data_IF_646494789566
#
_entry.id   IF_646494789566
#
_cell.length_a   1.000
_cell.length_b   1.000
_cell.length_c   1.000
_cell.angle_alpha   90.00
_cell.angle_beta   90.00
_cell.angle_gamma   90.00
#
_symmetry.space_group_name_H-M   'P 1'
#
loop_
_entity.id
_entity.type
_entity.pdbx_description
1 polymer ?
#
# COMPACT_ATOMS: atom_id res chain seq x y z
N UNK A 1 -12.06 -3.17 32.81
CA UNK A 1 -12.49 -4.39 33.23
C UNK A 1 -13.66 -4.69 32.34
N UNK A 2 -13.21 -5.37 31.44
CA UNK A 2 -13.76 -5.68 30.15
C UNK A 2 -14.83 -7.34 30.28
N UNK A 3 -16.15 -7.01 30.52
CA UNK A 3 -16.43 -8.66 30.55
C UNK A 3 -16.80 -9.80 29.36
N UNK A 4 -15.36 -10.17 28.83
CA UNK A 4 -15.80 -11.32 27.94
C UNK A 4 -14.90 -12.42 28.40
N UNK A 5 -15.07 -13.19 28.62
CA UNK A 5 -14.74 -15.08 28.61
C UNK A 5 -15.11 -15.47 27.12
N UNK A 6 -13.77 -15.91 26.60
CA UNK A 6 -13.38 -16.53 25.32
C UNK A 6 -13.30 -17.86 25.76
N UNK A 7 -14.27 -19.09 25.69
CA UNK A 7 -14.21 -19.61 26.12
C UNK A 7 -13.95 -21.14 24.71
N UNK A 8 -12.50 -21.40 24.64
CA UNK A 8 -12.12 -22.42 23.74
C UNK A 8 -12.27 -23.86 23.87
N UNK A 9 -13.23 -24.74 24.09
CA UNK A 9 -13.19 -26.07 23.87
C UNK A 9 -12.12 -26.84 24.50
N UNK A 10 -11.99 -27.11 25.39
CA UNK A 10 -10.50 -28.41 25.53
C UNK A 10 -11.32 -29.82 25.03
N UNK A 11 -10.24 -29.80 24.27
CA UNK A 11 -9.74 -31.21 23.29
C UNK A 11 -8.61 -31.64 23.47
N UNK A 12 -8.36 -32.49 24.63
CA UNK A 12 -6.97 -33.15 24.28
C UNK A 12 -5.70 -32.72 24.48
N UNK A 13 -4.97 -31.94 25.51
CA UNK A 13 -3.82 -32.02 26.31
C UNK A 13 -3.29 -33.49 25.95
N UNK A 14 -2.69 -34.04 24.97
CA UNK A 14 -1.42 -34.21 24.91
C UNK A 14 -0.43 -33.60 25.46
N UNK A 15 0.34 -33.84 26.43
CA UNK A 15 1.44 -32.80 26.99
C UNK A 15 2.21 -32.63 25.47
N UNK A 16 2.42 -31.72 24.63
CA UNK A 16 3.24 -30.99 23.96
C UNK A 16 4.52 -30.62 24.42
N UNK A 17 5.64 -31.79 24.32
CA UNK A 17 6.73 -31.30 24.87
C UNK A 17 7.32 -29.80 24.00
N UNK A 18 7.76 -28.70 24.80
CA UNK A 18 8.35 -28.11 23.58
C UNK A 18 9.45 -28.57 23.23
N UNK A 19 9.04 -28.84 21.73
CA UNK A 19 10.26 -28.96 20.51
C UNK A 19 10.52 -27.61 20.27
N UNK A 20 11.90 -27.33 20.73
CA UNK A 20 11.87 -25.92 20.13
C UNK A 20 11.45 -25.92 18.66
N UNK A 21 11.18 -24.60 18.19
CA UNK A 21 10.58 -24.58 16.56
C UNK A 21 11.74 -24.67 15.83
N UNK A 22 11.41 -25.81 14.97
CA UNK A 22 12.80 -26.14 13.90
C UNK A 22 13.15 -24.63 13.85
N UNK A 23 14.15 -24.65 13.86
CA UNK A 23 14.82 -23.39 13.73
C UNK A 23 15.49 -23.27 11.93
N UNK A 24 14.24 -23.04 11.35
CA UNK A 24 13.94 -22.85 10.17
C UNK A 24 15.65 -22.57 9.55
N UNK A 25 16.19 -23.22 8.26
CA UNK A 25 17.15 -22.82 7.82
C UNK A 25 16.83 -21.70 7.26
N UNK A 26 17.57 -20.23 7.52
CA UNK A 26 17.86 -19.25 7.53
C UNK A 26 18.09 -18.96 5.88
N UNK A 27 19.45 -20.09 5.59
CA UNK A 27 19.92 -19.60 4.19
C UNK A 27 19.25 -20.92 3.46
N UNK A 28 18.56 -21.87 4.14
CA UNK A 28 17.82 -22.61 2.62
C UNK A 28 16.38 -21.68 2.47
N UNK A 29 15.91 -21.03 3.29
CA UNK A 29 14.69 -20.20 2.91
C UNK A 29 15.27 -18.99 2.36
N UNK A 30 16.48 -18.26 2.22
CA UNK A 30 17.10 -17.52 1.59
C UNK A 30 17.40 -18.14 -0.13
N UNK A 31 17.54 -18.90 -0.53
CA UNK A 31 17.64 -19.67 -1.31
C UNK A 31 16.11 -20.20 -2.26
N UNK A 32 15.75 -20.66 -1.19
CA UNK A 32 14.43 -20.81 -1.69
C UNK A 32 13.49 -19.61 -2.15
N UNK A 33 13.74 -18.29 -1.55
CA UNK A 33 13.04 -17.09 -2.22
C UNK A 33 13.73 -16.74 -3.63
N UNK A 34 15.63 -16.90 -3.65
CA UNK A 34 16.04 -16.46 -5.18
C UNK A 34 15.42 -17.65 -5.96
N UNK A 35 15.13 -18.89 -5.71
CA UNK A 35 14.68 -19.54 -6.78
C UNK A 35 13.23 -19.31 -7.19
N UNK A 36 12.29 -18.45 -6.33
CA UNK A 36 10.95 -17.89 -6.28
C UNK A 36 11.05 -17.05 -7.43
N UNK A 37 12.00 -16.15 -7.21
CA UNK A 37 12.17 -14.79 -7.78
C UNK A 37 12.72 -15.38 -9.44
N UNK A 38 13.56 -16.46 -9.53
CA UNK A 38 13.73 -16.77 -10.63
C UNK A 38 12.59 -17.17 -11.56
N UNK A 39 11.64 -18.05 -10.99
CA UNK A 39 10.66 -18.41 -11.82
C UNK A 39 9.62 -17.80 -11.90
N UNK A 40 9.59 -16.49 -11.28
CA UNK A 40 8.38 -15.35 -11.61
C UNK A 40 8.94 -14.74 -12.55
N UNK A 41 10.18 -14.14 -12.69
CA UNK A 41 11.09 -13.68 -14.03
C UNK A 41 10.36 -14.32 -14.81
N UNK A 42 10.97 -15.79 -15.15
CA UNK A 42 10.52 -16.51 -16.19
C UNK A 42 8.96 -16.94 -16.60
N UNK A 43 8.18 -16.97 -15.45
CA UNK A 43 6.79 -16.46 -16.00
C UNK A 43 6.39 -15.53 -16.42
N UNK A 44 7.07 -14.09 -16.01
CA UNK A 44 6.67 -13.17 -16.14
C UNK A 44 7.04 -12.92 -18.01
N UNK A 45 8.04 -13.90 -18.29
CA UNK A 45 8.32 -13.68 -20.07
C UNK A 45 7.46 -14.62 -20.92
N UNK A 46 6.80 -15.38 -19.99
CA UNK A 46 5.84 -16.32 -20.90
C UNK A 46 4.69 -16.05 -21.73
N UNK A 47 4.51 -15.55 -23.36
CA UNK A 47 3.50 -15.11 -23.93
C UNK A 47 2.69 -15.83 -23.83
N UNK A 48 1.31 -14.97 -23.58
CA UNK A 48 0.05 -15.57 -24.13
C UNK A 48 -0.08 -16.37 -25.19
N UNK A 49 -0.77 -17.55 -25.45
CA UNK A 49 -1.40 -18.00 -27.07
C UNK A 49 -2.94 -17.23 -27.18
N UNK A 50 -2.99 -16.76 -28.39
CA UNK A 50 -4.16 -16.14 -28.84
C UNK A 50 -4.49 -14.67 -28.71
N UNK A 51 -5.51 -14.05 -28.52
CA UNK A 51 -5.34 -12.77 -29.24
C UNK A 51 -5.35 -11.73 -27.80
N UNK A 52 -3.97 -10.41 -27.90
CA UNK A 52 -3.94 -9.87 -27.14
C UNK A 52 -5.18 -9.27 -25.57
N UNK A 53 -4.68 -10.11 -24.83
CA UNK A 53 -5.20 -9.80 -23.50
C UNK A 53 -4.96 -8.83 -22.31
N UNK A 54 -5.47 -7.70 -22.27
CA UNK A 54 -5.19 -6.97 -21.15
C UNK A 54 -4.75 -7.22 -20.11
N UNK A 55 -5.25 -8.05 -18.98
CA UNK A 55 -5.37 -8.78 -17.76
C UNK A 55 -4.05 -9.94 -18.08
N UNK A 56 -3.15 -10.93 -19.29
CA UNK A 56 -2.53 -11.16 -19.61
C UNK A 56 -0.83 -10.19 -19.34
N UNK A 57 -1.26 -8.84 -19.95
CA UNK A 57 -0.41 -7.85 -19.82
C UNK A 57 0.05 -7.69 -18.28
N UNK A 58 -1.04 -6.98 -17.93
CA UNK A 58 -1.12 -6.96 -16.35
C UNK A 58 -0.28 -8.08 -15.60
N UNK A 59 -0.67 -9.29 -15.29
CA UNK A 59 0.05 -10.38 -14.85
C UNK A 59 1.07 -10.71 -15.03
N UNK A 60 1.67 -10.19 -15.99
CA UNK A 60 3.27 -10.74 -16.23
C UNK A 60 3.92 -9.39 -16.14
N UNK A 61 3.28 -7.75 -15.84
CA UNK A 61 4.04 -7.04 -15.00
C UNK A 61 3.77 -7.30 -13.67
N UNK A 62 3.03 -7.52 -13.19
CA UNK A 62 2.92 -7.67 -11.68
C UNK A 62 4.01 -9.31 -11.46
N UNK A 63 4.38 -9.76 -12.18
CA UNK A 63 5.21 -11.16 -11.73
C UNK A 63 6.57 -10.68 -11.28
N UNK A 64 6.75 -9.77 -12.30
CA UNK A 64 8.15 -9.26 -12.79
C UNK A 64 8.40 -8.26 -11.22
N UNK A 65 6.98 -7.60 -11.27
CA UNK A 65 7.26 -6.76 -9.86
C UNK A 65 7.46 -7.48 -8.60
N UNK A 66 6.55 -8.67 -8.35
CA UNK A 66 6.68 -9.65 -7.39
C UNK A 66 7.85 -10.57 -7.13
N UNK A 67 8.94 -10.86 -8.95
CA UNK A 67 9.58 -10.87 -8.26
C UNK A 67 11.23 -10.20 -7.38
N UNK A 68 10.90 -8.77 -8.03
CA UNK A 68 11.59 -7.16 -7.41
C UNK A 68 11.63 -7.69 -6.34
N UNK A 69 10.30 -7.75 -5.67
CA UNK A 69 10.07 -8.10 -4.06
C UNK A 69 10.64 -9.04 -3.08
N UNK A 70 10.26 -10.04 -4.23
CA UNK A 70 10.84 -11.63 -3.69
C UNK A 70 12.46 -11.53 -3.50
N UNK A 71 13.28 -11.07 -4.28
CA UNK A 71 14.89 -10.84 -4.74
C UNK A 71 14.77 -9.42 -3.64
N UNK A 72 14.39 -8.98 -3.16
CA UNK A 72 14.54 -7.82 -2.14
C UNK A 72 14.43 -8.87 -0.87
N UNK A 73 13.41 -9.18 -0.89
CA UNK A 73 13.17 -10.02 0.57
C UNK A 73 14.40 -11.14 0.62
N UNK A 74 14.72 -11.99 0.18
CA UNK A 74 15.87 -12.94 0.25
C UNK A 74 17.35 -11.90 0.55
N UNK A 75 17.61 -10.89 0.09
CA UNK A 75 18.48 -9.65 0.61
C UNK A 75 18.44 -9.34 1.69
N UNK A 76 17.46 -9.10 2.57
CA UNK A 76 16.82 -8.73 3.29
C UNK A 76 17.08 -9.96 4.60
N UNK A 77 16.40 -11.32 4.49
CA UNK A 77 16.57 -12.15 4.91
C UNK A 77 17.64 -12.46 5.27
N UNK A 78 18.68 -12.69 4.48
CA UNK A 78 20.47 -12.56 4.24
C UNK A 78 20.73 -12.08 5.59
N UNK A 79 20.40 -10.93 5.56
CA UNK A 79 20.67 -9.27 6.57
C UNK A 79 19.67 -9.20 7.61
N UNK A 80 18.84 -10.13 8.07
CA UNK A 80 18.19 -10.76 9.29
C UNK A 80 17.30 -9.47 9.92
N UNK A 81 16.89 -8.60 8.71
CA UNK A 81 16.18 -7.08 8.93
C UNK A 81 14.69 -7.85 8.77
N UNK A 82 14.25 -8.05 9.83
CA UNK A 82 12.70 -8.57 10.34
C UNK A 82 11.68 -7.41 9.73
N UNK A 83 11.96 -5.97 10.39
CA UNK A 83 10.97 -4.51 10.22
C UNK A 83 11.00 -4.70 8.17
N UNK A 84 12.09 -4.50 7.84
CA UNK A 84 12.00 -4.75 5.93
C UNK A 84 11.34 -5.80 5.26
N UNK A 85 11.57 -6.59 6.14
CA UNK A 85 10.95 -7.77 5.73
C UNK A 85 9.13 -7.99 5.91
N UNK A 86 9.17 -7.49 7.19
CA UNK A 86 7.53 -7.05 6.70
C UNK A 86 6.80 -6.19 5.99
N UNK A 87 7.70 -4.99 5.48
CA UNK A 87 7.06 -3.72 4.59
C UNK A 87 6.97 -4.89 3.00
N UNK A 88 7.96 -6.00 2.43
CA UNK A 88 7.77 -6.42 1.83
C UNK A 88 6.58 -7.38 1.67
N UNK A 89 6.36 -8.12 2.80
CA UNK A 89 5.21 -8.98 3.04
C UNK A 89 3.90 -8.25 2.53
N UNK A 90 4.08 -7.09 3.65
CA UNK A 90 2.65 -6.33 2.87
C UNK A 90 2.40 -6.02 1.82
N UNK A 91 3.48 -5.60 0.92
CA UNK A 91 3.42 -5.25 -0.30
C UNK A 91 3.52 -6.22 -1.31
N UNK A 92 3.87 -7.76 -1.28
CA UNK A 92 3.79 -9.31 -1.87
C UNK A 92 2.43 -9.20 -1.19
N UNK A 93 1.69 -9.22 -0.73
CA UNK A 93 0.18 -9.11 -0.21
C UNK A 93 -0.91 -8.46 -1.20
N UNK A 94 -0.75 -7.04 -1.03
CA UNK A 94 -1.28 -5.96 -1.62
C UNK A 94 -1.08 -6.28 -3.15
N UNK A 95 -0.10 -6.83 -4.00
CA UNK A 95 -0.18 -7.12 -4.99
C UNK A 95 -0.73 -8.44 -5.67
N UNK A 96 -0.84 -9.45 -4.71
CA UNK A 96 -2.11 -10.65 -4.50
C UNK A 96 -3.34 -10.27 -4.58
N UNK A 97 -3.77 -9.41 -3.55
CA UNK A 97 -5.28 -9.04 -3.62
C UNK A 97 -5.24 -7.95 -5.23
N UNK A 98 -4.59 -7.05 -5.38
CA UNK A 98 -4.48 -6.61 -7.00
C UNK A 98 -4.45 -7.24 -7.95
N UNK A 99 -4.31 -8.17 -8.37
CA UNK A 99 -3.76 -9.28 -9.40
C UNK A 99 -4.92 -10.21 -9.19
N UNK A 100 -5.83 -10.59 -8.35
CA UNK A 100 -6.87 -11.46 -8.27
C UNK A 100 -8.24 -10.42 -8.20
N UNK A 101 -7.90 -9.38 -7.70
CA UNK A 101 -8.99 -8.98 -8.61
C UNK A 101 -9.32 -8.41 -10.35
N UNK A 102 -8.12 -7.75 -10.31
CA UNK A 102 -7.59 -7.32 -11.78
C UNK A 102 -7.85 -8.65 -13.00
N UNK A 103 -7.45 -9.98 -12.41
CA UNK A 103 -7.92 -10.79 -13.70
C UNK A 103 -9.65 -11.10 -13.74
N UNK A 104 -10.17 -10.47 -12.89
CA UNK A 104 -12.06 -10.92 -12.85
C UNK A 104 -12.51 -10.02 -13.99
N UNK A 105 -12.04 -8.97 -14.52
CA UNK A 105 -12.21 -8.98 -15.81
C UNK A 105 -11.29 -7.82 -16.69
N UNK A 106 -11.65 -7.45 -17.74
CA UNK A 106 -10.64 -6.62 -18.84
C UNK A 106 -10.78 -5.53 -17.96
N UNK A 107 -11.76 -4.58 -17.76
CA UNK A 107 -12.23 -3.07 -17.07
C UNK A 107 -11.13 -3.00 -16.02
N UNK A 108 -11.30 -4.23 -15.16
CA UNK A 108 -10.64 -4.25 -14.00
C UNK A 108 -8.76 -4.13 -14.38
N UNK A 109 -8.41 -5.04 -14.99
CA UNK A 109 -7.01 -4.82 -15.64
C UNK A 109 -6.67 -3.46 -15.87
N UNK A 110 -7.43 -3.10 -16.98
CA UNK A 110 -7.35 -1.49 -17.51
C UNK A 110 -7.48 -0.50 -16.75
N UNK A 111 -8.25 -0.44 -15.69
CA UNK A 111 -8.02 0.52 -14.55
C UNK A 111 -6.81 0.57 -13.85
N UNK A 112 -6.21 -1.01 -13.54
CA UNK A 112 -4.99 -0.88 -12.57
C UNK A 112 -3.90 -0.47 -13.81
N UNK A 113 -3.73 -0.96 -15.22
CA UNK A 113 -2.62 -0.35 -15.88
C UNK A 113 -2.81 1.34 -16.23
N UNK A 114 -3.84 1.42 -16.33
CA UNK A 114 -4.09 3.25 -15.99
C UNK A 114 -3.70 3.73 -14.53
N UNK A 115 -3.80 3.06 -13.53
CA UNK A 115 -3.68 4.44 -12.12
C UNK A 115 -1.99 4.69 -12.08
N UNK A 116 -1.43 3.61 -12.67
CA UNK A 116 0.30 4.02 -11.97
C UNK A 116 0.56 5.79 -13.19
N UNK A 117 -0.01 5.83 -14.10
CA UNK A 117 0.15 7.48 -15.00
C UNK A 117 -0.76 8.62 -14.56
N UNK A 118 -1.78 7.38 -14.20
CA UNK A 118 -2.88 8.75 -13.11
C UNK A 118 -2.18 8.88 -12.08
N UNK A 119 -1.54 8.47 -11.02
CA UNK A 119 -0.78 9.49 -9.76
C UNK A 119 0.05 10.16 -10.46
N UNK A 120 1.21 9.21 -11.75
CA UNK A 120 2.27 10.81 -11.80
C UNK A 120 1.36 12.05 -12.03
N UNK A 121 0.62 11.84 -13.33
CA UNK A 121 0.12 13.24 -13.46
C UNK A 121 -0.56 13.91 -12.30
N UNK A 122 -1.11 13.20 -11.41
CA UNK A 122 -1.50 13.82 -10.08
C UNK A 122 -0.14 14.84 -9.43
N UNK A 123 0.88 13.86 -9.25
CA UNK A 123 2.27 14.48 -8.74
C UNK A 123 2.50 15.43 -9.44
N UNK A 124 2.57 15.26 -10.76
CA UNK A 124 2.93 16.87 -11.94
C UNK A 124 1.85 17.81 -11.41
N UNK A 125 0.87 17.27 -11.76
CA UNK A 125 -0.41 18.55 -11.26
C UNK A 125 0.07 19.56 -10.35
N UNK A 126 0.58 18.68 -8.53
CA UNK A 126 1.00 19.18 -7.82
C UNK A 126 2.20 19.87 -7.74
N UNK A 127 2.92 19.21 -8.20
CA UNK A 127 4.21 20.45 -8.76
C UNK A 127 4.15 21.73 -9.42
N UNK A 128 3.27 21.12 -10.65
CA UNK A 128 2.83 22.51 -11.35
C UNK A 128 2.38 23.48 -10.45
N UNK A 129 1.25 23.42 -10.22
CA UNK A 129 0.33 24.26 -8.94
C UNK A 129 1.89 24.98 -7.92
N UNK A 130 2.27 24.23 -7.63
CA UNK A 130 3.09 24.70 -6.27
C UNK A 130 4.08 25.36 -7.34
N UNK A 131 4.40 25.55 -8.50
CA UNK A 131 5.62 26.46 -9.20
C UNK A 131 7.30 25.84 -9.06
N UNK A 132 7.29 24.66 -8.63
CA UNK A 132 8.28 23.71 -8.30
C UNK A 132 8.64 22.56 -9.80
N UNK A 133 7.75 22.79 -10.56
CA UNK A 133 7.63 22.60 -11.99
C UNK A 133 6.96 23.48 -13.05
N UNK A 134 7.69 23.44 -14.83
CA UNK A 134 6.80 24.26 -15.31
C UNK A 134 6.65 23.28 -16.93
N UNK A 135 5.65 23.24 -17.56
CA UNK A 135 5.88 23.42 -18.47
C UNK A 135 6.01 23.96 -19.79
N UNK A 136 6.90 23.65 -20.99
CA UNK A 136 7.42 24.36 -21.24
C UNK A 136 6.84 24.11 -23.28
N UNK A 137 6.65 24.85 -23.81
CA UNK A 137 6.22 24.24 -25.15
C UNK A 137 7.36 24.48 -25.86
N UNK A 138 7.71 23.05 -26.72
CA UNK A 138 8.89 22.93 -27.29
C UNK A 138 9.50 23.76 -28.50
N UNK A 139 8.00 24.37 -29.58
CA UNK A 139 9.00 24.82 -30.08
C UNK A 139 9.40 26.42 -29.75
N UNK A 140 8.44 26.76 -29.31
CA UNK A 140 8.60 28.29 -28.63
C UNK A 140 9.68 28.69 -27.45
N UNK A 141 9.51 27.69 -26.64
CA UNK A 141 10.20 27.64 -25.06
C UNK A 141 9.29 28.29 -24.40
N UNK A 142 8.16 29.07 -24.45
CA UNK A 142 7.27 29.57 -24.21
C UNK A 142 6.35 28.75 -22.45
N UNK A 143 6.59 28.95 -21.43
CA UNK A 143 6.17 28.72 -19.78
C UNK A 143 4.06 28.67 -20.46
N UNK A 144 3.48 27.47 -20.49
CA UNK A 144 2.54 26.96 -20.93
C UNK A 144 1.52 26.12 -19.98
N UNK A 145 2.30 26.74 -18.56
CA UNK A 145 2.21 26.11 -17.53
C UNK A 145 0.54 26.21 -17.09
N UNK A 146 0.05 27.42 -16.82
CA UNK A 146 -1.62 27.76 -16.88
C UNK A 146 -2.60 27.19 -17.61
N UNK A 147 -2.01 27.00 -19.13
CA UNK A 147 -3.13 26.63 -20.36
C UNK A 147 -3.22 25.10 -20.09
N UNK A 148 -2.11 24.33 -19.52
CA UNK A 148 -2.30 22.77 -19.21
C UNK A 148 -3.27 22.48 -18.27
N UNK A 149 -2.71 23.60 -17.06
CA UNK A 149 -3.32 23.56 -15.78
C UNK A 149 -5.14 23.11 -16.09
N UNK A 150 -5.19 24.45 -16.45
CA UNK A 150 -6.94 24.68 -16.83
C UNK A 150 -7.54 23.17 -17.68
N UNK A 151 -6.67 22.88 -19.04
CA UNK A 151 -7.15 21.68 -19.49
C UNK A 151 -7.38 20.15 -18.83
N UNK A 152 -6.43 20.11 -18.10
CA UNK A 152 -6.31 18.91 -16.90
C UNK A 152 -7.47 18.87 -16.21
N UNK A 153 -7.74 20.42 -15.52
CA UNK A 153 -8.94 19.98 -14.39
C UNK A 153 -10.28 19.70 -15.16
N UNK A 154 -10.56 19.96 -16.14
CA UNK A 154 -11.50 19.44 -17.19
C UNK A 154 -11.93 17.70 -17.13
N UNK A 155 -10.54 17.26 -16.88
CA UNK A 155 -10.75 15.43 -17.14
C UNK A 155 -11.32 15.28 -15.68
N UNK A 156 -12.44 13.84 -16.03
CA UNK A 156 -12.90 13.13 -14.38
C UNK A 156 -12.11 12.27 -14.29
N UNK A 157 -11.86 12.64 -12.61
CA UNK A 157 -10.70 11.83 -12.18
C UNK A 157 -11.96 10.21 -11.83
N UNK A 158 -10.75 8.89 -12.31
CA UNK A 158 -11.21 7.93 -11.72
C UNK A 158 -10.88 7.84 -10.44
N UNK A 159 -11.84 7.28 -9.86
CA UNK A 159 -11.54 6.81 -8.14
C UNK A 159 -10.69 5.41 -8.02
N UNK A 160 -10.06 5.48 -7.57
CA UNK A 160 -8.72 4.16 -7.41
C UNK A 160 -9.71 3.77 -6.42
N UNK A 161 -10.19 2.34 -6.30
CA UNK A 161 -10.02 0.67 -5.58
C UNK A 161 -9.62 0.77 -4.70
N UNK A 162 -10.15 0.53 -3.36
CA UNK A 162 -8.90 -0.03 -2.35
C UNK A 162 -8.97 -1.25 -2.29
N UNK A 163 -7.73 -1.71 -1.72
CA UNK A 163 -7.07 -2.82 -1.49
C UNK A 163 -8.30 -3.59 -0.38
N UNK A 164 -8.97 -3.21 0.07
CA UNK A 164 -10.55 -3.78 0.89
C UNK A 164 -11.46 -3.91 -0.37
N UNK A 165 -11.68 -2.83 -1.10
CA UNK A 165 -13.06 -3.06 -1.69
C UNK A 165 -12.41 -4.00 -3.17
N UNK A 166 -11.05 -4.13 -3.70
CA UNK A 166 -10.28 -5.36 -4.26
C UNK A 166 -10.62 -6.68 -3.96
N UNK A 167 -10.31 -6.91 -2.69
CA UNK A 167 -10.30 -8.11 -1.84
C UNK A 167 -11.74 -9.12 -1.72
N UNK A 168 -12.64 -8.07 -1.31
CA UNK A 168 -14.09 -7.57 -0.94
C UNK A 168 -14.48 -8.48 -2.57
N UNK A 169 -14.36 -7.66 -3.97
CA UNK A 169 -14.66 -8.15 -4.94
C UNK A 169 -13.86 -9.42 -5.55
N UNK A 170 -13.21 -9.38 -5.30
CA UNK A 170 -11.93 -10.84 -5.90
C UNK A 170 -12.26 -12.31 -4.80
N UNK A 171 -13.10 -11.96 -3.66
CA UNK A 171 -13.64 -13.45 -2.98
C UNK A 171 -12.68 -14.00 -2.16
N UNK A 172 -11.87 -12.76 -1.73
CA UNK A 172 -10.04 -13.10 -0.77
C UNK A 172 -10.21 -12.13 0.63
N UNK A 173 -11.88 -11.75 1.16
CA UNK A 173 -11.34 -10.80 1.76
C UNK A 173 -10.81 -11.04 3.61
N UNK A 174 -10.69 -12.15 3.49
CA UNK A 174 -9.80 -12.74 4.83
C UNK A 174 -8.71 -12.96 4.44
N UNK A 175 -7.99 -12.76 3.45
CA UNK A 175 -6.75 -12.51 2.99
C UNK A 175 -6.04 -10.69 3.24
N UNK A 176 -7.33 -9.97 3.40
CA UNK A 176 -7.09 -8.72 3.58
C UNK A 176 -6.92 -8.22 5.06
N UNK A 177 -8.44 -9.18 5.63
CA UNK A 177 -8.49 -8.88 7.22
C UNK A 177 -7.03 -9.86 7.91
N UNK A 178 -7.14 -10.79 7.92
CA UNK A 178 -5.86 -11.45 8.77
C UNK A 178 -5.16 -11.02 8.42
N UNK A 179 -4.06 -11.02 7.27
CA UNK A 179 -2.67 -10.91 6.98
C UNK A 179 -2.53 -9.46 6.51
N UNK A 180 -3.24 -8.74 5.74
CA UNK A 180 -3.01 -7.66 5.07
C UNK A 180 -3.23 -6.18 5.92
N UNK A 181 -4.30 -6.26 6.73
CA UNK A 181 -4.52 -5.58 7.94
C UNK A 181 -3.32 -5.14 9.18
N UNK A 182 -3.12 -6.60 9.54
CA UNK A 182 -1.88 -6.25 10.58
C UNK A 182 -0.99 -5.97 10.28
N UNK A 183 0.08 -6.49 8.64
CA UNK A 183 1.10 -6.14 8.62
C UNK A 183 0.99 -4.08 7.97
N UNK A 184 -0.25 -3.67 7.60
CA UNK A 184 -0.67 -2.43 7.44
C UNK A 184 -0.49 -2.08 8.74
N UNK A 185 -0.89 -2.36 9.86
CA UNK A 185 -0.59 -1.40 10.83
C UNK A 185 0.57 -1.20 11.77
N UNK A 186 1.55 -2.12 11.25
CA UNK A 186 2.56 -2.59 12.05
C UNK A 186 3.68 -0.92 11.06
N UNK A 187 3.61 -0.75 9.46
CA UNK A 187 4.15 -0.17 8.67
C UNK A 187 3.43 1.39 8.69
N UNK A 188 2.19 1.78 9.08
CA UNK A 188 1.45 3.10 9.87
C UNK A 188 2.34 3.43 11.35
N UNK A 189 2.34 2.47 12.23
CA UNK A 189 2.25 2.79 13.35
C UNK A 189 3.68 3.76 14.14
N UNK A 190 3.62 4.97 13.83
CA UNK A 190 3.94 5.79 14.85
C UNK A 190 3.27 7.26 14.44
N UNK A 191 2.09 7.48 14.76
CA UNK A 191 1.57 8.67 14.92
C UNK A 191 0.30 8.60 15.92
N UNK A 192 0.72 7.66 17.04
CA UNK A 192 -0.37 8.49 18.11
C UNK A 192 0.16 10.01 18.36
N UNK A 193 -0.82 10.68 18.14
CA UNK A 193 -0.40 12.61 18.68
C UNK A 193 -0.95 12.10 20.13
N UNK A 194 -0.67 12.51 20.92
CA UNK A 194 -1.35 12.46 22.61
C UNK A 194 -2.44 13.73 22.41
N UNK A 195 -3.51 13.22 21.90
CA UNK A 195 -4.82 14.26 21.99
C UNK A 195 -5.20 13.78 23.09
N UNK A 196 -5.47 15.09 24.32
CA UNK A 196 -5.71 15.09 25.50
C UNK A 196 -5.53 17.07 25.98
N UNK A 197 -6.60 17.11 24.98
CA UNK A 197 -7.64 18.69 25.22
C UNK A 197 -8.08 18.34 26.64
N UNK A 198 -7.48 19.04 28.18
CA UNK A 198 -8.34 19.14 28.83
C UNK A 198 -8.85 21.05 28.76
N UNK A 199 -9.51 21.13 28.76
CA UNK A 199 -10.46 21.90 28.54
C UNK A 199 -11.20 22.36 29.95
N UNK A 200 -10.58 23.39 30.72
CA UNK A 200 -11.66 24.21 31.68
C UNK A 200 -10.77 25.14 32.21
N UNK A 201 -10.92 26.40 31.73
CA UNK A 201 -11.97 27.11 31.92
C UNK A 201 -12.17 28.04 33.50
N UNK A 202 -10.95 28.42 33.79
CA UNK A 202 -11.78 30.07 34.59
C UNK A 202 -10.98 31.01 34.27
N UNK A 203 -11.81 32.00 33.95
CA UNK A 203 -11.88 33.48 33.56
C UNK A 203 -11.43 33.90 35.34
N UNK A 204 -10.44 34.83 34.58
CA UNK A 204 -10.74 36.01 36.02
C UNK A 204 -10.81 37.03 35.15
N UNK A 205 -11.50 38.11 36.03
CA UNK A 205 -12.95 39.05 36.37
C UNK A 205 -11.53 40.16 35.83
N UNK A 206 -11.52 41.13 34.90
CA UNK A 206 -11.58 42.24 34.69
C UNK A 206 -12.26 43.40 34.92
N UNK A 207 -12.41 44.40 35.83
CA UNK A 207 -13.60 45.10 35.99
C UNK A 207 -13.62 46.58 34.89
N UNK A 208 -14.63 46.78 34.70
CA UNK A 208 -14.48 48.29 33.79
C UNK A 208 -14.31 49.33 34.04
N UNK A 209 -13.85 50.28 33.21
CA UNK A 209 -13.04 51.33 33.31
C UNK A 209 -14.42 52.48 33.84
N UNK A 210 -13.49 53.42 34.73
CA UNK A 210 -13.98 55.48 34.69
C UNK A 210 -13.01 56.01 35.32
N UNK A 211 -12.93 56.92 34.59
CA UNK A 211 -12.42 58.58 34.86
C UNK A 211 -12.32 59.02 36.17
N UNK A 212 -11.16 60.57 35.68
CA UNK A 212 -11.22 60.92 36.58
C UNK A 212 -9.96 61.88 38.38
N UNK A 213 -9.72 62.89 37.85
CA UNK A 213 -8.98 63.74 38.89
C UNK A 213 -7.75 63.03 39.87
N UNK A 214 -6.42 63.95 39.65
CA UNK A 214 -6.67 65.44 40.14
C UNK A 214 -4.74 65.48 39.64
#
# INVERSE_FOLDING_TARGET
>A
MYPFNIVLHPTDQKAFEPNEPPSADMDGLVESLKTQSTLLIASSQMEASGSADPRDTFVRQQLKRAADLVSGAAALGAARNAACLGILSRSLLEQLITVSWAIRSVENAELQIGAGPAEMAKALRINLKAGTAKIRDRHTGEDVTADYLANEQAKPSRKRRSVEEQAKEAGILDLYTVFYRLLSLETHGHNETPSEKSGKGQAVHRPPSRHRSH
#
